data_IF_448667367069
#
_entry.id   IF_448667367069
#
_cell.length_a   1.000
_cell.length_b   1.000
_cell.length_c   1.000
_cell.angle_alpha   90.00
_cell.angle_beta   90.00
_cell.angle_gamma   90.00
#
_symmetry.space_group_name_H-M   'P 1'
#
loop_
_entity.id
_entity.type
_entity.pdbx_description
1 polymer ?
#
# COMPACT_ATOMS: atom_id res chain seq x y z
N UNK A 1 -18.00 19.83 -1.41
CA UNK A 1 -17.65 18.20 -1.14
C UNK A 1 -16.36 18.41 -0.90
N UNK A 2 -16.14 17.27 0.19
CA UNK A 2 -14.67 17.30 1.06
C UNK A 2 -13.94 16.01 0.38
N UNK A 3 -13.38 16.12 -0.63
CA UNK A 3 -11.96 14.73 -1.16
C UNK A 3 -11.03 14.46 0.07
N UNK A 4 -10.89 13.30 0.02
CA UNK A 4 -10.13 12.73 1.17
C UNK A 4 -9.03 12.63 -0.01
N UNK A 5 -7.93 13.52 0.50
CA UNK A 5 -6.64 13.54 0.10
C UNK A 5 -5.49 12.73 0.28
N UNK A 6 -5.61 11.47 -0.76
CA UNK A 6 -4.82 10.64 -0.69
C UNK A 6 -3.71 10.57 -0.53
N UNK A 7 -2.98 11.41 -0.33
CA UNK A 7 -1.63 12.32 -0.17
C UNK A 7 -1.09 12.00 0.90
N UNK A 8 -2.22 12.16 1.79
CA UNK A 8 -1.80 11.95 3.40
C UNK A 8 -1.56 10.82 4.12
N UNK A 9 -0.96 10.77 4.96
CA UNK A 9 -0.37 9.06 5.69
C UNK A 9 -1.50 8.61 6.31
N UNK A 10 -2.60 8.82 6.71
CA UNK A 10 -3.77 8.58 7.43
C UNK A 10 -5.16 8.35 6.02
N UNK A 11 -5.13 9.07 4.93
CA UNK A 11 -5.71 8.74 3.45
C UNK A 11 -5.56 7.81 2.72
N UNK A 12 -4.01 7.74 2.76
CA UNK A 12 -3.32 6.39 2.27
C UNK A 12 -3.86 5.50 3.06
N UNK A 13 -3.31 5.10 4.49
CA UNK A 13 -3.89 3.98 4.68
C UNK A 13 -5.04 3.56 5.02
N UNK A 14 -6.02 4.64 4.94
CA UNK A 14 -7.23 4.30 4.84
C UNK A 14 -7.73 2.95 3.49
N UNK A 15 -7.39 3.82 2.39
CA UNK A 15 -7.58 3.42 1.19
C UNK A 15 -6.97 2.29 0.73
N UNK A 16 -5.54 2.27 1.18
CA UNK A 16 -4.81 1.17 1.42
C UNK A 16 -4.40 0.28 2.65
N UNK A 17 -4.78 0.37 2.85
CA UNK A 17 -4.37 -0.43 4.96
C UNK A 17 -5.62 -1.62 5.12
N UNK A 18 -6.21 -1.41 3.92
CA UNK A 18 -7.15 -2.73 4.43
C UNK A 18 -6.75 -4.03 3.78
N UNK A 19 -7.47 -5.22 3.83
CA UNK A 19 -6.81 -6.44 2.92
C UNK A 19 -7.97 -6.47 1.78
N UNK A 20 -8.54 -6.37 1.22
CA UNK A 20 -9.41 -5.68 0.51
C UNK A 20 -8.61 -4.68 -0.78
N UNK A 21 -7.85 -4.25 -0.18
CA UNK A 21 -7.30 -2.56 -1.12
C UNK A 21 -6.00 -3.95 -1.74
N UNK A 22 -5.28 -4.75 -0.60
CA UNK A 22 -4.33 -5.60 -1.30
C UNK A 22 -3.62 -5.74 -2.42
N UNK A 23 -4.94 -6.43 -3.60
CA UNK A 23 -4.59 -6.30 -4.61
C UNK A 23 -4.75 -4.66 -5.93
N UNK A 24 -4.95 -4.02 -5.45
CA UNK A 24 -4.91 -2.93 -6.10
C UNK A 24 -3.49 -1.65 -5.43
N UNK A 25 -2.94 -2.41 -3.84
CA UNK A 25 -2.02 -1.95 -4.03
C UNK A 25 -0.86 -2.59 -4.51
N UNK A 26 -0.55 -3.53 -4.78
CA UNK A 26 0.11 -4.46 -5.35
C UNK A 26 0.17 -4.00 -6.77
N UNK A 27 -0.67 -3.81 -7.23
CA UNK A 27 -0.52 -3.41 -9.00
C UNK A 27 -0.45 -2.51 -8.98
N UNK A 28 -0.34 -0.81 -7.95
CA UNK A 28 0.08 0.49 -7.40
C UNK A 28 1.73 0.50 -7.35
N UNK A 29 2.39 -0.50 -6.91
CA UNK A 29 3.62 -0.59 -6.41
C UNK A 29 4.52 -1.33 -7.48
N UNK A 30 3.76 -2.34 -8.20
CA UNK A 30 4.22 -2.77 -9.27
C UNK A 30 4.44 -1.42 -10.53
N UNK A 31 3.40 -1.18 -10.66
CA UNK A 31 3.47 0.23 -11.51
C UNK A 31 4.61 1.06 -11.27
N UNK A 32 4.39 1.53 -9.82
CA UNK A 32 5.27 2.51 -9.35
C UNK A 32 6.93 2.29 -9.62
N UNK A 33 7.32 0.76 -9.53
CA UNK A 33 8.47 0.35 -8.72
C UNK A 33 9.15 -0.19 -10.54
N UNK A 34 8.43 0.25 -11.57
CA UNK A 34 8.74 -0.42 -12.83
C UNK A 34 9.13 -2.26 -12.60
N UNK A 35 7.81 -2.78 -11.99
CA UNK A 35 8.41 -4.28 -11.22
C UNK A 35 7.42 -5.30 -12.51
N UNK A 36 7.92 -5.94 -13.57
CA UNK A 36 7.84 -6.87 -14.43
C UNK A 36 8.07 -8.27 -14.22
N UNK A 37 7.16 -9.24 -14.96
CA UNK A 37 7.80 -10.44 -15.47
C UNK A 37 7.62 -11.17 -13.97
N UNK A 38 9.20 -11.84 -14.05
CA UNK A 38 9.75 -12.15 -12.51
C UNK A 38 9.87 -11.60 -11.33
N UNK A 39 10.05 -9.94 -11.74
CA UNK A 39 10.20 -9.00 -10.62
C UNK A 39 8.76 -9.03 -10.12
N UNK A 40 7.82 -9.21 -10.60
CA UNK A 40 6.60 -8.11 -10.08
C UNK A 40 5.80 -9.12 -8.69
N UNK A 41 5.73 -8.14 -7.70
CA UNK A 41 5.40 -8.08 -6.53
C UNK A 41 3.93 -9.24 -6.54
N UNK A 42 4.11 -10.19 -5.80
CA UNK A 42 2.90 -11.61 -5.97
C UNK A 42 2.29 -11.23 -4.82
N UNK A 43 3.19 -10.95 -3.38
CA UNK A 43 2.12 -10.83 -2.67
C UNK A 43 3.02 -9.71 -1.56
N UNK A 44 1.91 -9.14 -0.89
CA UNK A 44 2.45 -8.03 0.43
C UNK A 44 1.78 -8.13 1.60
N UNK A 45 2.72 -8.24 2.53
CA UNK A 45 1.99 -8.18 4.36
C UNK A 45 1.98 -6.63 4.87
N UNK A 46 0.64 -6.45 4.93
CA UNK A 46 0.06 -4.86 5.57
C UNK A 46 0.84 -5.30 7.14
N UNK A 47 1.63 -5.11 7.23
CA UNK A 47 1.92 -4.83 8.88
C UNK A 47 1.82 -3.41 9.51
N UNK A 48 0.94 -3.46 10.52
CA UNK A 48 -0.07 -2.89 11.06
C UNK A 48 0.27 -1.56 11.22
N UNK A 49 -0.48 -0.54 10.41
CA UNK A 49 -0.13 0.77 10.17
C UNK A 49 0.26 1.80 11.25
N UNK A 50 -0.61 1.63 12.13
CA UNK A 50 -0.16 2.59 13.33
C UNK A 50 0.90 1.65 14.49
N UNK A 51 1.55 0.91 14.04
CA UNK A 51 2.38 -0.33 14.80
C UNK A 51 3.90 0.63 14.03
N UNK A 52 4.43 1.20 14.24
CA UNK A 52 5.82 1.91 13.83
C UNK A 52 6.76 1.08 14.06
N UNK A 53 7.20 0.17 12.74
CA UNK A 53 8.38 -0.95 13.04
C UNK A 53 9.37 -0.63 13.96
N UNK A 54 9.61 -1.50 15.16
CA UNK A 54 10.33 -1.18 16.03
C UNK A 54 11.49 -1.82 15.06
N UNK A 55 12.77 -0.64 15.72
CA UNK A 55 13.86 -1.03 14.99
C UNK A 55 14.59 -1.74 15.77
N UNK A 56 15.55 -2.93 14.93
CA UNK A 56 15.70 -4.29 15.29
C UNK A 56 14.99 -5.34 15.48
#
# INVERSE_FOLDING_TARGET
MRYLDVTTDGAFKRVFGSSESKPILISFLNALLDNRGEHAIADLTIVDPWCRPSRA
#
